data_IF_722766858162
#
_entry.id   IF_722766858162
#
_cell.length_a   1.000
_cell.length_b   1.000
_cell.length_c   1.000
_cell.angle_alpha   90.00
_cell.angle_beta   90.00
_cell.angle_gamma   90.00
#
_symmetry.space_group_name_H-M   'P 1'
#
loop_
_entity.id
_entity.type
_entity.pdbx_description
1 polymer ?
#
# COMPACT_ATOMS: atom_id res chain seq x y z
N UNK A 1 9.60 40.27 -7.09
CA UNK A 1 9.35 39.29 -7.72
C UNK A 1 7.89 38.39 -6.98
N UNK A 2 6.56 38.08 -7.24
CA UNK A 2 5.59 37.52 -7.03
C UNK A 2 6.17 36.29 -7.22
N UNK A 3 5.95 35.47 -5.84
CA UNK A 3 6.42 33.73 -6.22
C UNK A 3 5.04 33.58 -6.84
N UNK A 4 5.32 32.38 -7.97
CA UNK A 4 3.31 31.61 -8.04
C UNK A 4 2.91 30.91 -7.11
N UNK A 5 3.60 30.48 -6.24
CA UNK A 5 2.48 29.22 -5.53
C UNK A 5 2.60 30.21 -4.04
N UNK A 6 2.95 31.64 -4.07
CA UNK A 6 2.72 32.63 -2.73
C UNK A 6 1.21 32.32 -2.12
N UNK A 7 1.40 31.81 -0.54
CA UNK A 7 0.09 31.51 0.03
C UNK A 7 -0.30 30.61 0.19
N UNK A 8 -0.21 29.43 -1.21
CA UNK A 8 -0.53 28.32 -1.42
C UNK A 8 -0.05 26.96 -0.87
N UNK A 9 -0.47 25.99 -0.40
CA UNK A 9 -0.60 24.63 -0.06
C UNK A 9 -0.62 23.65 -0.83
N UNK A 10 0.73 23.08 -1.07
CA UNK A 10 0.40 21.69 -1.99
C UNK A 10 0.61 20.40 -1.69
N UNK A 11 -0.58 19.63 -1.77
CA UNK A 11 -0.34 18.56 -0.79
C UNK A 11 -0.14 17.32 -1.86
N UNK A 12 0.57 16.83 -1.65
CA UNK A 12 0.70 15.51 -2.67
C UNK A 12 0.56 14.19 -2.18
N UNK A 13 -1.13 13.59 -2.33
CA UNK A 13 -1.75 12.14 -1.94
C UNK A 13 -1.30 10.92 -2.42
N UNK A 14 -0.38 10.99 -3.46
CA UNK A 14 0.16 9.88 -4.45
C UNK A 14 1.33 9.01 -3.23
N UNK A 15 1.31 7.69 -3.67
CA UNK A 15 2.09 6.57 -2.59
C UNK A 15 3.40 7.17 -3.84
N UNK A 16 4.48 7.56 -3.10
CA UNK A 16 5.61 7.89 -4.39
C UNK A 16 7.35 7.95 -3.04
N UNK A 17 8.16 7.94 -3.39
CA UNK A 17 9.26 7.86 -2.09
C UNK A 17 9.23 8.74 -1.84
N UNK A 18 9.34 8.79 -0.15
CA UNK A 18 10.06 9.91 0.45
C UNK A 18 11.31 10.60 0.20
N UNK A 19 12.05 10.11 -0.53
CA UNK A 19 13.53 10.85 -1.18
C UNK A 19 12.29 12.02 -2.28
N UNK A 20 11.64 11.49 -3.33
CA UNK A 20 11.28 11.78 -4.24
C UNK A 20 9.98 13.46 -3.31
N UNK A 21 9.68 13.09 -2.44
CA UNK A 21 8.49 14.19 -1.76
C UNK A 21 9.45 15.52 -0.97
N UNK A 22 10.41 15.10 -0.66
CA UNK A 22 11.69 16.07 -0.40
C UNK A 22 11.98 17.01 -1.73
N UNK A 23 12.15 16.40 -2.87
CA UNK A 23 13.04 16.90 -3.84
C UNK A 23 11.78 18.18 -4.77
N UNK A 24 10.02 17.58 -4.35
CA UNK A 24 8.95 18.37 -4.34
C UNK A 24 8.43 18.85 -3.52
N UNK A 25 9.22 19.05 -2.24
CA UNK A 25 8.99 19.82 -1.62
C UNK A 25 9.72 21.34 -1.75
N UNK A 26 11.10 21.18 -2.38
CA UNK A 26 12.32 22.08 -1.96
C UNK A 26 11.75 22.87 -3.81
N UNK A 27 10.84 22.08 -4.23
CA UNK A 27 10.72 22.93 -5.87
C UNK A 27 9.21 23.59 -5.20
N UNK A 28 8.56 23.37 -4.24
CA UNK A 28 7.23 23.99 -3.96
C UNK A 28 7.84 24.88 -3.31
N UNK A 29 8.35 25.00 -2.16
CA UNK A 29 9.14 26.22 -1.14
C UNK A 29 9.89 27.05 -2.38
N UNK A 30 10.50 26.73 -3.11
CA UNK A 30 11.55 27.30 -4.17
C UNK A 30 10.33 28.61 -4.60
N UNK A 31 9.31 28.01 -4.87
CA UNK A 31 8.32 29.06 -6.27
C UNK A 31 7.44 29.81 -5.21
N UNK A 32 7.70 29.78 -3.52
CA UNK A 32 7.25 30.41 -2.00
C UNK A 32 6.15 29.97 -1.85
N UNK A 33 5.91 28.52 -1.88
CA UNK A 33 4.04 27.53 -1.49
C UNK A 33 5.15 26.65 -0.65
N UNK A 34 3.88 26.71 0.29
CA UNK A 34 3.79 25.40 1.46
C UNK A 34 3.55 24.03 0.71
N UNK A 35 4.58 22.82 1.27
CA UNK A 35 4.26 21.71 0.80
C UNK A 35 4.02 20.72 2.39
N UNK A 36 2.96 19.89 1.75
CA UNK A 36 3.28 18.28 2.88
C UNK A 36 2.77 16.85 1.50
N UNK A 37 3.11 16.41 2.46
CA UNK A 37 2.19 14.32 1.61
C UNK A 37 1.56 13.92 2.85
N UNK A 38 0.54 13.47 1.77
CA UNK A 38 -0.60 13.09 2.81
C UNK A 38 -1.42 11.75 2.28
N UNK A 39 -0.38 10.65 1.98
CA UNK A 39 -0.88 9.25 1.12
C UNK A 39 -1.71 8.62 2.53
N UNK A 40 -2.63 8.26 1.65
CA UNK A 40 -4.01 7.74 2.19
C UNK A 40 -3.87 6.01 2.28
N UNK A 41 -4.48 5.40 3.55
CA UNK A 41 -4.70 3.60 3.41
C UNK A 41 -6.92 4.06 3.59
N UNK A 42 -6.66 2.74 2.55
CA UNK A 42 -8.08 2.37 2.19
C UNK A 42 -8.35 2.18 1.30
N UNK A 43 -9.29 1.31 0.43
CA UNK A 43 -9.56 1.28 -1.09
C UNK A 43 -10.86 1.70 -1.55
N UNK A 44 -11.41 1.46 -2.42
CA UNK A 44 -12.49 1.98 -3.28
C UNK A 44 -13.28 2.48 -2.20
N UNK A 45 -14.39 1.35 -0.98
CA UNK A 45 -15.10 1.83 -0.25
C UNK A 45 -14.38 2.43 1.10
N UNK A 46 -13.67 2.44 0.99
CA UNK A 46 -13.31 3.56 2.69
C UNK A 46 -13.06 5.28 1.82
N UNK A 47 -12.91 4.77 0.38
CA UNK A 47 -12.84 6.26 -0.38
C UNK A 47 -13.93 6.71 -0.79
N UNK A 48 -14.68 6.28 -1.02
CA UNK A 48 -15.84 6.39 -1.47
C UNK A 48 -17.33 7.00 -0.20
N UNK A 49 -16.53 6.74 0.84
CA UNK A 49 -17.80 6.67 2.30
C UNK A 49 -16.95 7.77 3.50
N UNK A 50 -15.66 8.16 2.45
CA UNK A 50 -14.91 9.24 2.97
C UNK A 50 -14.28 8.59 4.44
N UNK A 51 -13.98 7.21 4.58
CA UNK A 51 -13.11 6.68 5.98
C UNK A 51 -11.73 6.45 5.54
N UNK A 52 -11.15 6.79 4.82
CA UNK A 52 -9.77 6.61 4.48
C UNK A 52 -8.80 6.86 5.77
N UNK A 53 -7.79 6.73 6.14
CA UNK A 53 -6.55 6.69 6.95
C UNK A 53 -5.99 7.64 6.48
N UNK A 54 -5.34 8.80 6.60
CA UNK A 54 -4.60 9.76 6.02
C UNK A 54 -3.40 9.82 7.03
N UNK A 55 -2.61 9.77 5.75
CA UNK A 55 -1.11 9.49 6.62
C UNK A 55 0.00 11.01 6.52
N UNK A 56 -0.30 11.98 7.08
CA UNK A 56 0.16 13.17 6.89
C UNK A 56 1.61 13.28 7.13
N UNK A 57 2.65 13.97 6.19
CA UNK A 57 3.76 14.36 6.61
C UNK A 57 3.89 15.90 6.23
N UNK A 58 4.34 16.53 7.04
CA UNK A 58 4.43 18.07 7.07
C UNK A 58 4.42 18.53 8.79
N UNK A 59 4.63 20.10 8.41
CA UNK A 59 4.84 20.59 9.70
C UNK A 59 3.65 20.98 9.68
N UNK A 60 3.56 21.06 11.12
CA UNK A 60 2.01 21.27 12.15
C UNK A 60 1.10 22.67 11.40
N UNK A 61 1.80 23.45 11.48
CA UNK A 61 0.66 24.96 10.59
C UNK A 61 0.68 25.02 9.18
N UNK A 62 0.94 23.83 8.37
CA UNK A 62 0.34 23.12 7.53
C UNK A 62 -0.60 22.49 7.27
N UNK A 63 -0.48 21.30 8.36
CA UNK A 63 -1.77 20.25 8.64
C UNK A 63 -3.16 21.35 9.47
N UNK A 64 -3.04 21.85 10.09
CA UNK A 64 -4.25 23.06 10.93
C UNK A 64 -4.89 23.47 9.42
N UNK A 65 -4.52 23.97 8.49
CA UNK A 65 -5.90 24.68 7.69
C UNK A 65 -6.11 23.14 6.83
N UNK A 66 -5.79 22.42 6.96
CA UNK A 66 -5.85 21.29 6.01
C UNK A 66 -6.78 20.09 6.60
N UNK A 67 -7.26 20.38 8.25
CA UNK A 67 -7.84 19.17 9.07
C UNK A 67 -9.28 19.44 8.65
N UNK A 68 -10.17 20.44 8.11
CA UNK A 68 -11.40 20.57 7.59
C UNK A 68 -11.68 18.91 5.93
N UNK A 69 -10.88 19.53 5.53
CA UNK A 69 -10.24 18.84 4.25
C UNK A 69 -10.47 17.41 4.07
N UNK A 70 -9.24 16.95 5.31
CA UNK A 70 -9.02 15.55 5.63
C UNK A 70 -9.97 14.90 6.76
N UNK A 71 -11.24 15.98 7.69
CA UNK A 71 -12.38 15.24 7.87
C UNK A 71 -13.19 14.71 6.80
N UNK A 72 -13.69 15.75 5.85
CA UNK A 72 -14.40 14.65 4.88
C UNK A 72 -13.55 13.93 4.10
N UNK A 73 -12.40 13.75 3.94
CA UNK A 73 -12.10 12.40 3.10
C UNK A 73 -11.49 11.16 3.73
N UNK A 74 -11.35 11.49 5.42
CA UNK A 74 -11.29 10.30 6.33
C UNK A 74 -11.46 10.59 7.36
N UNK A 75 -11.28 9.09 8.09
CA UNK A 75 -12.08 8.99 9.44
C UNK A 75 -10.83 9.06 10.39
N UNK A 76 -9.60 9.28 9.98
CA UNK A 76 -8.64 9.92 10.95
C UNK A 76 -7.45 10.14 10.06
N UNK A 77 -6.95 11.26 10.95
CA UNK A 77 -5.19 12.08 9.82
C UNK A 77 -4.25 11.47 11.32
N UNK A 78 -3.27 10.79 10.81
CA UNK A 78 -2.24 10.62 11.89
C UNK A 78 -0.75 11.45 11.28
N UNK A 79 -0.25 12.21 11.99
CA UNK A 79 1.05 13.16 11.87
C UNK A 79 2.14 12.66 12.07
N UNK A 80 2.78 11.69 11.07
CA UNK A 80 4.02 11.10 11.25
C UNK A 80 5.11 12.22 11.55
N UNK A 81 5.19 13.73 11.42
CA UNK A 81 6.03 14.34 11.39
C UNK A 81 6.49 15.27 9.83
N UNK A 82 7.38 15.18 9.71
CA UNK A 82 8.01 16.03 8.50
C UNK A 82 7.71 15.31 6.98
N UNK A 83 8.07 16.02 6.34
CA UNK A 83 7.86 15.68 5.13
C UNK A 83 8.43 14.30 4.86
N UNK A 84 8.59 12.91 4.33
CA UNK A 84 9.23 11.99 3.84
C UNK A 84 8.40 10.81 4.93
N UNK A 85 7.98 11.57 5.96
CA UNK A 85 7.63 10.51 7.33
C UNK A 85 6.14 9.51 7.27
N UNK A 86 5.12 10.73 6.39
CA UNK A 86 3.89 10.39 5.50
C UNK A 86 4.14 9.20 4.68
N UNK A 87 4.97 9.24 3.79
CA UNK A 87 5.32 8.77 2.84
C UNK A 87 5.73 7.12 3.25
N UNK A 88 6.74 7.09 4.07
CA UNK A 88 7.66 6.28 4.78
C UNK A 88 6.74 5.44 5.47
N UNK A 89 5.37 6.04 6.23
CA UNK A 89 4.25 5.06 6.68
C UNK A 89 3.23 4.59 6.06
N UNK A 90 3.35 4.97 4.50
CA UNK A 90 2.76 4.25 3.81
C UNK A 90 3.41 3.49 3.58
N UNK A 91 4.78 3.41 2.74
CA UNK A 91 5.48 2.19 2.19
C UNK A 91 5.23 1.42 3.08
N UNK A 92 5.70 1.13 4.88
CA UNK A 92 5.25 0.55 5.56
C UNK A 92 4.06 -0.32 5.80
N UNK A 93 3.08 0.41 5.52
CA UNK A 93 1.37 -0.19 5.24
C UNK A 93 1.44 -1.41 4.01
N UNK A 94 1.81 -0.77 2.89
CA UNK A 94 1.99 -1.66 1.91
C UNK A 94 2.65 -2.65 1.80
N UNK A 95 4.18 -2.74 2.34
CA UNK A 95 4.69 -3.42 2.34
C UNK A 95 4.40 -4.90 3.49
N UNK A 96 3.45 -4.43 4.48
CA UNK A 96 2.84 -5.51 5.22
C UNK A 96 1.33 -5.69 4.30
N UNK A 97 1.09 -5.21 3.20
CA UNK A 97 -0.12 -5.55 3.10
C UNK A 97 0.18 -6.89 2.13
N UNK A 98 1.92 -6.40 1.15
CA UNK A 98 2.24 -7.19 0.22
C UNK A 98 2.58 -8.76 1.01
N UNK A 99 3.22 -8.76 2.01
CA UNK A 99 3.65 -10.08 2.62
C UNK A 99 2.25 -10.21 3.31
N UNK A 100 1.28 -10.11 3.95
CA UNK A 100 -0.01 -10.44 3.83
C UNK A 100 -0.51 -11.22 2.68
N UNK A 101 -0.78 -10.32 1.54
CA UNK A 101 -1.03 -11.51 0.64
C UNK A 101 -0.29 -12.48 -0.24
N UNK A 102 1.20 -12.27 0.01
CA UNK A 102 1.72 -13.79 -0.25
C UNK A 102 1.74 -14.60 0.59
N UNK A 103 1.59 -14.51 2.39
CA UNK A 103 1.25 -15.41 3.10
C UNK A 103 0.23 -16.19 3.18
N UNK A 104 -1.13 -15.29 2.48
CA UNK A 104 -2.00 -15.95 2.61
C UNK A 104 -2.13 -16.62 1.56
N UNK A 105 -1.68 -16.61 0.21
CA UNK A 105 -1.49 -17.07 -0.73
C UNK A 105 -0.73 -18.30 -1.00
N UNK A 106 0.25 -18.42 -0.24
CA UNK A 106 1.45 -19.48 0.09
C UNK A 106 0.41 -20.69 1.15
N UNK A 107 0.11 -19.93 1.75
CA UNK A 107 -0.97 -21.30 2.53
C UNK A 107 -2.05 -21.90 2.36
N UNK A 108 -2.70 -20.93 1.52
CA UNK A 108 -4.04 -21.48 0.79
C UNK A 108 -3.27 -22.72 -0.46
N UNK A 109 -2.27 -22.57 -1.33
CA UNK A 109 -1.41 -23.31 -2.18
C UNK A 109 -0.84 -24.65 -1.05
N UNK A 110 -0.44 -24.34 -0.16
CA UNK A 110 -0.01 -25.32 0.85
C UNK A 110 -1.05 -26.46 1.12
N UNK A 111 -1.89 -25.33 1.89
CA UNK A 111 -3.59 -26.28 2.04
C UNK A 111 -4.12 -27.38 1.56
N UNK A 112 -3.76 -26.79 0.25
CA UNK A 112 -4.49 -27.85 -1.15
C UNK A 112 -3.21 -28.82 -1.27
N UNK A 113 -2.01 -28.63 -1.46
CA UNK A 113 -1.28 -29.50 -1.43
C UNK A 113 -0.54 -30.63 -0.45
N UNK A 114 -1.32 -30.59 0.72
CA UNK A 114 -1.63 -31.10 1.65
C UNK A 114 -2.87 -31.90 1.78
N UNK A 115 -4.02 -31.87 0.61
CA UNK A 115 -5.32 -32.23 0.44
C UNK A 115 -6.17 -31.81 1.43
N UNK A 116 -6.03 -30.03 2.07
CA UNK A 116 -7.18 -29.81 2.89
C UNK A 116 -7.69 -28.79 1.97
N UNK A 117 -9.30 -29.16 2.37
CA UNK A 117 -10.16 -28.26 1.65
C UNK A 117 -10.26 -26.75 2.57
N UNK A 118 -10.81 -25.66 1.28
CA UNK A 118 -9.56 -24.63 1.06
C UNK A 118 -10.81 -23.56 1.82
N UNK A 119 -11.88 -24.27 2.10
CA UNK A 119 -13.49 -23.34 2.53
C UNK A 119 -12.79 -23.74 4.02
N UNK A 120 -12.62 -24.94 4.23
CA UNK A 120 -12.05 -25.20 6.16
C UNK A 120 -10.75 -24.55 6.15
N UNK A 121 -9.64 -24.43 5.74
CA UNK A 121 -8.55 -23.54 5.83
C UNK A 121 -8.95 -22.19 5.77
N UNK A 122 -10.21 -21.77 5.21
CA UNK A 122 -9.75 -20.08 5.00
C UNK A 122 -10.94 -19.75 6.63
N UNK A 123 -11.86 -20.98 6.95
CA UNK A 123 -12.03 -21.37 7.64
C UNK A 123 -11.36 -21.08 9.33
N UNK A 124 -10.52 -22.25 9.19
CA UNK A 124 -9.45 -22.15 10.19
C UNK A 124 -8.65 -20.79 10.34
N UNK A 125 -8.08 -20.75 9.65
CA UNK A 125 -7.54 -19.23 9.55
C UNK A 125 -8.32 -17.90 9.53
N UNK A 126 -9.40 -17.93 9.82
CA UNK A 126 -10.34 -16.84 10.06
C UNK A 126 -10.70 -16.69 11.70
N UNK A 127 -10.34 -18.25 12.01
CA UNK A 127 -10.84 -18.44 13.24
C UNK A 127 -9.55 -18.14 14.84
N UNK A 128 -8.42 -18.09 14.02
CA UNK A 128 -7.18 -17.76 14.59
C UNK A 128 -6.56 -16.78 14.86
N UNK A 129 -5.50 -16.92 15.59
CA UNK A 129 -4.88 -15.35 15.96
C UNK A 129 -4.31 -15.16 14.58
N UNK A 130 -4.00 -15.38 12.96
CA UNK A 130 -3.41 -15.48 12.05
C UNK A 130 -4.96 -14.54 11.12
N UNK A 131 -6.30 -14.11 11.71
CA UNK A 131 -7.13 -13.24 11.11
C UNK A 131 -6.92 -11.95 11.15
N UNK A 132 -7.33 -11.30 10.23
CA UNK A 132 -7.41 -10.10 9.94
C UNK A 132 -8.28 -9.15 9.10
N UNK A 133 -8.28 -7.96 9.27
CA UNK A 133 -9.20 -7.51 8.51
C UNK A 133 -8.99 -7.28 7.21
N UNK A 134 -7.90 -7.52 6.39
CA UNK A 134 -7.11 -7.83 4.91
C UNK A 134 -7.77 -9.06 4.73
N UNK A 135 -7.75 -10.65 5.80
CA UNK A 135 -7.74 -11.63 5.32
C UNK A 135 -9.42 -11.86 5.43
N UNK A 136 -10.06 -11.31 6.00
CA UNK A 136 -11.61 -11.04 5.99
C UNK A 136 -12.10 -10.55 4.49
N UNK A 137 -11.51 -9.24 4.61
CA UNK A 137 -11.54 -8.54 3.06
C UNK A 137 -12.17 -9.81 1.56
N UNK A 138 -10.59 -10.24 1.69
CA UNK A 138 -9.99 -10.97 0.61
C UNK A 138 -10.09 -12.34 0.55
N UNK A 139 -10.54 -12.93 1.70
CA UNK A 139 -10.74 -14.93 1.67
C UNK A 139 -11.70 -14.92 0.65
N UNK A 140 -12.88 -14.17 0.29
CA UNK A 140 -13.97 -14.95 -1.12
C UNK A 140 -12.44 -15.31 -2.61
N UNK A 141 -11.77 -13.92 -2.60
CA UNK A 141 -10.75 -14.25 -3.79
C UNK A 141 -10.13 -15.72 -3.99
N UNK A 142 -9.47 -16.06 -2.63
CA UNK A 142 -8.74 -16.99 -2.90
C UNK A 142 -9.69 -18.74 -2.82
N UNK A 143 -10.91 -18.46 -1.98
CA UNK A 143 -11.87 -19.43 -2.41
C UNK A 143 -12.42 -19.76 -3.70
N UNK A 144 -12.63 -18.84 -4.46
CA UNK A 144 -13.36 -18.73 -5.75
C UNK A 144 -12.07 -18.39 -6.96
N UNK A 145 -11.06 -18.20 -6.66
CA UNK A 145 -9.76 -17.71 -7.14
C UNK A 145 -10.14 -17.23 -8.10
N UNK A 146 -11.02 -16.31 -8.29
CA UNK A 146 -11.45 -14.54 -9.00
C UNK A 146 -10.59 -13.53 -8.26
N UNK A 147 -9.69 -12.69 -8.68
CA UNK A 147 -9.56 -11.66 -7.95
C UNK A 147 -9.28 -10.09 -8.67
N UNK A 148 -11.01 -9.87 -8.70
CA UNK A 148 -11.16 -8.42 -8.88
C UNK A 148 -10.21 -7.20 -8.44
N UNK A 149 -9.88 -6.72 -9.00
CA UNK A 149 -9.04 -5.57 -8.44
C UNK A 149 -9.44 -4.72 -7.60
N UNK A 150 -9.95 -4.60 -5.92
CA UNK A 150 -9.75 -3.81 -5.23
C UNK A 150 -8.59 -2.76 -5.22
N UNK A 151 -7.41 -3.32 -5.52
CA UNK A 151 -6.26 -2.86 -5.21
C UNK A 151 -4.95 -3.35 -5.82
N UNK A 152 -4.90 -2.75 -7.41
CA UNK A 152 -4.25 -3.63 -7.99
C UNK A 152 -2.87 -4.41 -8.43
N UNK A 153 -2.74 -5.12 -8.41
CA UNK A 153 -0.93 -5.89 -8.27
C UNK A 153 -0.22 -5.08 -8.77
N UNK A 154 -0.22 -4.52 -9.78
CA UNK A 154 0.84 -3.71 -10.29
C UNK A 154 1.20 -2.51 -9.11
N UNK A 155 0.50 -1.56 -8.98
CA UNK A 155 0.63 -0.90 -7.95
C UNK A 155 1.35 -1.30 -6.80
N UNK A 156 0.68 -2.26 -6.03
CA UNK A 156 1.50 -3.08 -5.27
C UNK A 156 2.57 -3.90 -5.03
N UNK A 157 2.76 -3.62 -6.16
CA UNK A 157 4.62 -3.80 -6.84
C UNK A 157 5.22 -2.92 -7.10
N UNK A 158 4.72 -1.67 -7.70
CA UNK A 158 5.11 -0.67 -6.95
C UNK A 158 5.70 -0.16 -6.18
N UNK A 159 4.97 -0.26 -5.27
CA UNK A 159 5.03 0.35 -3.65
C UNK A 159 6.55 -0.49 -3.06
N UNK A 160 5.97 -2.04 -3.15
CA UNK A 160 7.29 -2.89 -2.89
C UNK A 160 8.28 -2.51 -3.11
N UNK A 161 8.70 -2.34 -4.55
CA UNK A 161 10.10 -1.78 -5.02
C UNK A 161 10.43 -0.22 -4.72
N UNK A 162 9.45 0.53 -4.43
CA UNK A 162 10.20 1.93 -3.86
C UNK A 162 10.43 1.67 -2.44
N UNK A 163 9.54 0.91 -1.64
CA UNK A 163 10.35 0.66 0.04
C UNK A 163 11.70 -0.30 -0.16
N UNK A 164 11.78 -1.06 -0.88
CA UNK A 164 13.07 -1.90 -1.18
C UNK A 164 14.17 -1.13 -1.81
N UNK A 165 14.20 -0.03 -2.28
CA UNK A 165 15.14 0.72 -3.06
C UNK A 165 15.09 1.92 -1.93
N UNK A 166 14.35 2.91 -0.74
CA UNK A 166 14.61 3.71 -0.12
C UNK A 166 15.61 2.87 1.17
N UNK A 167 15.06 1.62 1.20
CA UNK A 167 15.53 0.43 2.29
C UNK A 167 17.39 0.81 1.78
N UNK A 168 17.35 0.28 0.45
CA UNK A 168 18.67 -0.04 -0.03
C UNK A 168 20.02 1.20 -0.17
N UNK A 169 18.87 2.32 -0.54
CA UNK A 169 19.52 3.91 0.08
C UNK A 169 19.92 4.26 0.89
N UNK A 170 19.40 3.90 1.95
CA UNK A 170 19.69 3.97 3.33
C UNK A 170 20.33 2.67 3.93
N UNK A 171 21.18 1.73 2.93
CA UNK A 171 22.24 1.06 3.20
C UNK A 171 21.29 -0.40 4.58
N UNK A 172 20.33 -0.72 4.10
CA UNK A 172 19.50 -1.73 4.96
C UNK A 172 18.88 -2.54 3.97
N UNK A 173 18.98 -3.91 4.04
CA UNK A 173 18.07 -4.92 3.74
C UNK A 173 16.97 -5.18 4.43
N UNK A 174 15.83 -5.41 4.24
CA UNK A 174 14.58 -6.73 5.39
C UNK A 174 14.27 -7.92 3.79
N UNK A 175 14.88 -9.20 4.32
CA UNK A 175 14.45 -10.18 3.38
C UNK A 175 13.39 -10.72 3.18
N UNK A 176 12.07 -10.37 3.52
CA UNK A 176 10.73 -10.61 3.76
C UNK A 176 9.91 -9.67 2.59
N UNK A 177 10.40 -7.87 2.64
CA UNK A 177 10.12 -7.26 1.75
C UNK A 177 10.65 -7.56 0.41
N UNK A 178 11.84 -7.65 0.04
CA UNK A 178 12.44 -7.79 -1.31
C UNK A 178 12.07 -9.29 -1.39
N UNK A 179 11.97 -10.46 -1.11
CA UNK A 179 11.15 -11.75 -1.24
C UNK A 179 9.73 -10.97 -2.01
N UNK A 180 9.33 -10.72 -1.33
CA UNK A 180 7.75 -10.48 -1.78
C UNK A 180 7.54 -9.10 -2.95
N UNK A 181 8.57 -8.34 -2.84
CA UNK A 181 8.31 -7.63 -3.77
C UNK A 181 9.36 -7.87 -5.46
N UNK A 182 10.00 -8.83 -5.54
CA UNK A 182 10.10 -9.65 -6.27
C UNK A 182 9.39 -10.81 -6.86
N UNK A 183 8.55 -11.83 -6.11
CA UNK A 183 7.49 -12.02 -6.18
C UNK A 183 6.00 -11.57 -6.74
N UNK A 184 6.05 -9.94 -6.44
CA UNK A 184 5.31 -9.39 -7.07
C UNK A 184 5.45 -8.83 -8.97
N UNK A 185 6.85 -8.38 -8.28
CA UNK A 185 7.15 -7.86 -9.92
C UNK A 185 7.07 -9.11 -11.24
N UNK A 186 7.44 -10.42 -10.62
CA UNK A 186 7.44 -11.40 -11.26
C UNK A 186 5.55 -11.80 -12.06
N UNK A 187 5.17 -11.14 -10.82
CA UNK A 187 3.22 -11.52 -11.07
C UNK A 187 2.93 -10.60 -12.10
N UNK A 188 3.88 -9.59 -12.01
CA UNK A 188 3.26 -8.42 -13.28
C UNK A 188 3.34 -8.91 -14.21
N UNK A 189 4.98 -9.13 -14.46
CA UNK A 189 5.53 -9.92 -15.69
C UNK A 189 4.82 -10.72 -15.95
N UNK A 190 4.04 -11.94 -15.21
CA UNK A 190 2.97 -12.85 -15.90
C UNK A 190 1.76 -12.55 -16.82
N UNK A 191 1.65 -11.00 -16.43
CA UNK A 191 0.18 -10.80 -16.97
C UNK A 191 -0.56 -10.56 -16.19
N UNK A 192 -0.42 -11.07 -14.53
CA UNK A 192 -1.46 -10.25 -13.34
C UNK A 192 -1.59 -8.96 -13.07
N UNK A 193 -0.59 -8.10 -13.35
CA UNK A 193 -0.75 -6.94 -13.34
C UNK A 193 -2.11 -6.05 -12.49
N UNK A 194 -3.23 -6.53 -13.45
CA UNK A 194 -4.51 -6.13 -13.44
C UNK A 194 -5.34 -6.74 -12.80
N UNK A 195 -4.96 -7.70 -12.29
CA UNK A 195 -5.89 -8.38 -10.84
C UNK A 195 -5.10 -7.83 -9.62
N UNK A 196 -6.11 -8.05 -8.57
CA UNK A 196 -5.96 -7.87 -7.11
C UNK A 196 -5.03 -8.18 -6.62
N UNK A 197 -4.38 -7.45 -5.25
CA UNK A 197 -2.95 -7.62 -4.98
C UNK A 197 -2.84 -9.21 -4.23
N UNK A 198 -3.94 -9.58 -3.76
CA UNK A 198 -4.18 -11.07 -3.58
C UNK A 198 -4.12 -12.05 -4.80
N UNK A 199 -3.85 -11.61 -5.46
CA UNK A 199 -3.95 -12.36 -7.30
C UNK A 199 -2.34 -12.25 -7.67
N UNK A 200 -1.41 -12.42 -6.69
CA UNK A 200 -0.15 -13.11 -6.44
C UNK A 200 0.13 -14.37 -6.67
N UNK A 201 -1.21 -15.21 -5.57
CA UNK A 201 -1.96 -16.16 -6.19
C UNK A 201 -1.45 -17.41 -7.48
N UNK A 202 -2.17 -16.39 -8.12
CA UNK A 202 -1.97 -16.86 -9.58
C UNK A 202 -0.82 -17.63 -10.31
N UNK A 203 -0.07 -15.86 -9.67
CA UNK A 203 1.81 -16.71 -10.55
C UNK A 203 2.41 -17.67 -9.11
N UNK A 204 2.47 -17.86 -8.40
CA UNK A 204 2.41 -18.77 -7.11
C UNK A 204 1.83 -20.29 -7.45
N UNK A 205 0.79 -20.41 -8.10
CA UNK A 205 0.06 -21.71 -8.86
C UNK A 205 0.43 -22.04 -10.07
N UNK A 206 1.78 -22.64 -10.02
CA UNK A 206 2.46 -23.15 -11.15
C UNK A 206 1.77 -24.38 -11.58
N UNK A 207 0.57 -24.65 -11.15
CA UNK A 207 -0.08 -26.04 -11.93
C UNK A 207 -1.12 -25.25 -12.71
N UNK A 208 -1.53 -23.74 -12.63
CA UNK A 208 -2.51 -23.01 -13.36
C UNK A 208 -1.88 -22.75 -15.11
N UNK A 209 -0.98 -23.29 -15.51
CA UNK A 209 -0.32 -23.05 -16.47
C UNK A 209 -0.22 -24.45 -17.67
N UNK A 210 -1.10 -25.13 -17.81
CA UNK A 210 -0.78 -26.16 -18.45
C UNK A 210 -2.25 -26.12 -19.75
#
# INVERSE_FOLDING_TARGET
>A
TRKELDGKIIVNMSTIAPSENLAVKAIVEAAGGQFAEAPVSGSVVPATNGTLLILFGGEENVLNPLQKVFGILGKKTFHFGSVGKGSGAKLVLNSLLGIFGEAYSEAMLMARQFGIDTDTIIEAVGGSAMDSPMFQTKKSLWANREFPPAFALKHASKDLNLAVNELKQAGNSLPAVETVAESYRQAVAAGYGEQDVAGVYLKLDRKSVV
#
